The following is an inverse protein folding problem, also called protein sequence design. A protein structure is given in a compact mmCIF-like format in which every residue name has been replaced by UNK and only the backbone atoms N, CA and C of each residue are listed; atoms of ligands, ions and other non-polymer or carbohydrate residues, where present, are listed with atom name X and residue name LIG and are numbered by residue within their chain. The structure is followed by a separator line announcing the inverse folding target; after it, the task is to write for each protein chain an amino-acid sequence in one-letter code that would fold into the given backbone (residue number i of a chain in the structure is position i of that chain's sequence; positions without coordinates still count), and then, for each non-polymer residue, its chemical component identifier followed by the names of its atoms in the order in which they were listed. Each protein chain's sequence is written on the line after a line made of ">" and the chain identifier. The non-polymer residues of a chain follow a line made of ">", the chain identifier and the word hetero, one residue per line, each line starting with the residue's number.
data_IF_770517897653
#
_entry.id   IF_770517897653
#
_cell.length_a   1.000
_cell.length_b   1.000
_cell.length_c   1.000
_cell.angle_alpha   90.00
_cell.angle_beta   90.00
_cell.angle_gamma   90.00
#
_symmetry.space_group_name_H-M   'P 1'
#
loop_
_entity.id
_entity.type
_entity.pdbx_description
1 polymer ?
#
# COMPACT_ATOMS: atom_id res chain seq x y z
N UNK A 1 -20.84 15.61 17.50
CA UNK A 1 -20.48 14.91 18.69
C UNK A 1 -20.86 13.99 19.10
N UNK A 2 -22.25 13.35 18.70
CA UNK A 2 -22.48 12.41 18.67
C UNK A 2 -21.89 10.49 18.47
N UNK A 3 -21.02 11.05 17.21
CA UNK A 3 -20.29 9.82 16.53
C UNK A 3 -18.42 9.54 18.00
N UNK A 4 -18.07 10.57 18.55
CA UNK A 4 -16.83 10.10 19.20
C UNK A 4 -17.78 9.63 20.15
N UNK A 5 -18.17 10.02 20.92
CA UNK A 5 -18.63 9.49 22.42
C UNK A 5 -18.82 7.75 22.32
N UNK A 6 -19.61 7.73 21.36
CA UNK A 6 -19.54 5.84 20.96
C UNK A 6 -18.07 5.20 20.33
N UNK A 7 -17.84 5.58 19.60
CA UNK A 7 -16.00 5.35 20.01
C UNK A 7 -15.45 4.86 20.98
N UNK A 8 -15.77 6.47 22.30
CA UNK A 8 -14.86 5.92 22.76
C UNK A 8 -15.35 5.27 24.08
N UNK A 9 -16.25 4.80 23.79
CA UNK A 9 -17.61 3.65 24.62
C UNK A 9 -16.91 2.34 23.99
N UNK A 10 -17.17 2.09 22.99
CA UNK A 10 -16.20 0.98 22.33
C UNK A 10 -15.08 0.47 22.75
N UNK A 11 -14.27 1.74 22.75
CA UNK A 11 -12.98 1.49 22.78
C UNK A 11 -12.72 0.78 24.31
N UNK A 12 -13.18 1.51 25.02
CA UNK A 12 -13.31 1.19 26.48
C UNK A 12 -13.66 -0.23 26.78
N UNK A 13 -15.23 -0.63 26.14
CA UNK A 13 -15.37 -2.19 26.40
C UNK A 13 -14.05 -3.15 25.61
N UNK A 14 -13.53 -2.41 24.36
CA UNK A 14 -12.64 -3.31 24.13
C UNK A 14 -11.41 -3.69 24.73
N UNK A 15 -10.85 -2.56 25.75
CA UNK A 15 -10.11 -2.18 26.61
C UNK A 15 -10.52 -3.11 28.00
N UNK A 16 -11.75 -3.63 28.16
CA UNK A 16 -12.30 -4.56 29.80
C UNK A 16 -11.81 -5.73 29.85
N UNK A 17 -10.62 -6.48 30.52
CA UNK A 17 -10.92 -7.41 30.56
C UNK A 17 -11.89 -8.19 31.07
N UNK A 18 -12.11 -9.59 30.48
CA UNK A 18 -13.00 -10.28 30.76
C UNK A 18 -14.45 -10.40 30.03
N UNK A 19 -14.66 -9.59 29.08
CA UNK A 19 -15.99 -9.33 28.02
C UNK A 19 -15.55 -9.69 27.09
N UNK A 20 -15.00 -10.85 26.24
CA UNK A 20 -14.88 -11.41 25.26
C UNK A 20 -16.18 -11.29 24.38
N UNK A 21 -17.16 -11.66 24.40
CA UNK A 21 -18.63 -11.63 23.67
C UNK A 21 -18.61 -10.27 23.25
N UNK A 22 -19.03 -9.13 24.36
CA UNK A 22 -19.04 -7.83 23.66
C UNK A 22 -18.06 -7.04 22.84
N UNK A 23 -16.60 -7.74 23.25
CA UNK A 23 -15.18 -7.56 22.02
C UNK A 23 -15.76 -7.99 21.13
N UNK A 24 -16.07 -9.19 21.02
CA UNK A 24 -16.62 -9.73 19.44
C UNK A 24 -17.49 -8.72 18.98
N UNK A 25 -18.88 -8.33 19.51
CA UNK A 25 -19.86 -7.63 18.61
C UNK A 25 -18.97 -6.33 18.27
N UNK A 26 -18.64 -5.75 19.27
CA UNK A 26 -18.29 -4.24 18.67
C UNK A 26 -16.85 -4.35 17.68
N UNK A 27 -16.16 -5.60 17.53
CA UNK A 27 -15.28 -5.89 16.33
C UNK A 27 -16.20 -6.15 15.13
N UNK A 28 -17.08 -6.85 15.62
CA UNK A 28 -18.45 -7.13 14.01
C UNK A 28 -18.71 -5.78 13.58
N UNK A 29 -19.05 -4.92 14.48
CA UNK A 29 -20.03 -3.51 14.53
C UNK A 29 -19.01 -2.74 13.97
N UNK A 30 -17.51 -2.76 14.24
CA UNK A 30 -16.34 -1.88 13.41
C UNK A 30 -15.65 -2.04 12.00
N UNK A 31 -16.25 -3.30 11.42
CA UNK A 31 -15.65 -4.19 10.91
C UNK A 31 -16.77 -4.53 9.81
N UNK A 32 -18.48 -3.88 9.59
CA UNK A 32 -19.09 -4.11 8.99
C UNK A 32 -19.72 -5.22 8.78
N UNK A 33 -19.99 -6.03 9.68
CA UNK A 33 -20.06 -7.56 10.43
C UNK A 33 -18.65 -8.44 10.10
N UNK A 34 -17.50 -8.07 9.21
CA UNK A 34 -16.64 -9.02 9.12
C UNK A 34 -15.73 -9.61 9.92
N UNK A 35 -15.64 -10.96 9.86
CA UNK A 35 -14.98 -11.67 10.98
C UNK A 35 -13.83 -12.62 10.43
N UNK A 36 -12.14 -12.90 10.90
CA UNK A 36 -11.36 -12.57 9.75
C UNK A 36 -11.30 -14.37 10.14
N UNK A 37 -10.78 -14.96 8.72
CA UNK A 37 -10.56 -16.68 8.61
C UNK A 37 -9.20 -16.81 9.71
N UNK A 38 -9.73 -18.15 9.71
CA UNK A 38 -8.22 -18.87 10.64
C UNK A 38 -6.98 -18.62 9.79
N UNK A 39 -6.62 -18.26 8.74
CA UNK A 39 -5.06 -18.49 8.02
C UNK A 39 -4.72 -16.59 8.03
N UNK A 40 -6.22 -15.72 7.85
CA UNK A 40 -5.74 -14.20 8.38
C UNK A 40 -5.31 -14.12 9.39
N UNK A 41 -6.13 -14.94 10.99
CA UNK A 41 -5.72 -14.77 12.17
C UNK A 41 -4.12 -15.50 12.66
N UNK A 42 -3.71 -16.75 11.31
CA UNK A 42 -2.31 -16.99 11.65
C UNK A 42 -1.79 -16.07 10.93
N UNK A 43 -2.15 -15.65 10.14
CA UNK A 43 -0.80 -14.58 9.15
C UNK A 43 -1.02 -13.04 9.95
N UNK A 44 -1.59 -12.91 11.22
CA UNK A 44 -1.74 -11.96 11.66
C UNK A 44 -0.29 -12.20 12.88
N UNK A 45 -0.80 -13.28 13.45
CA UNK A 45 0.91 -13.61 14.64
C UNK A 45 1.68 -13.83 13.78
N UNK A 46 2.04 -14.18 12.62
CA UNK A 46 3.34 -14.44 12.61
C UNK A 46 3.63 -12.98 11.75
N UNK A 47 2.99 -12.06 11.21
CA UNK A 47 3.41 -10.81 10.39
C UNK A 47 3.30 -9.63 11.25
N UNK A 48 2.88 -9.87 12.59
CA UNK A 48 2.78 -8.82 13.59
C UNK A 48 1.80 -7.61 12.93
N UNK A 49 2.73 -6.53 13.06
CA UNK A 49 1.74 -4.68 12.69
C UNK A 49 2.29 -5.51 11.38
N UNK A 50 2.93 -5.78 10.31
CA UNK A 50 3.11 -5.37 9.05
C UNK A 50 2.09 -6.88 8.36
N UNK A 51 0.96 -6.26 8.42
CA UNK A 51 -0.35 -6.85 7.60
C UNK A 51 -1.06 -5.55 7.74
N UNK A 52 -1.88 -5.16 6.62
CA UNK A 52 -2.91 -4.40 6.44
C UNK A 52 -3.96 -5.35 5.73
N UNK A 53 -4.72 -6.02 6.51
CA UNK A 53 -5.61 -6.56 6.21
C UNK A 53 -7.09 -6.26 5.95
N UNK A 54 -8.09 -7.06 5.57
CA UNK A 54 -9.16 -7.19 5.28
C UNK A 54 -9.95 -5.55 6.30
N UNK A 55 -9.95 -5.88 7.75
CA UNK A 55 -10.23 -5.18 8.76
C UNK A 55 -9.82 -3.69 8.76
N UNK A 56 -8.32 -3.51 8.27
CA UNK A 56 -7.60 -2.42 8.32
C UNK A 56 -8.30 -1.60 7.14
N UNK A 57 -8.48 -1.81 6.13
CA UNK A 57 -9.02 -2.01 4.86
C UNK A 57 -10.38 -0.94 4.68
N UNK A 58 -11.46 -2.00 5.49
CA UNK A 58 -12.60 -1.68 6.06
C UNK A 58 -12.06 -0.17 6.74
N UNK A 59 -11.77 -0.61 7.57
CA UNK A 59 -11.79 0.94 8.77
C UNK A 59 -10.70 2.29 8.70
N UNK A 60 -9.80 2.03 7.67
CA UNK A 60 -8.74 3.26 7.22
C UNK A 60 -9.01 3.72 6.08
N UNK A 61 -9.50 3.08 5.03
CA UNK A 61 -9.36 3.51 3.53
C UNK A 61 -11.12 3.27 3.20
N UNK A 62 -12.17 2.80 4.37
CA UNK A 62 -13.70 2.87 4.19
C UNK A 62 -14.13 2.20 2.74
N UNK A 63 -13.28 0.83 2.85
CA UNK A 63 -13.87 -0.27 1.60
C UNK A 63 -15.09 -0.42 2.34
N UNK A 64 -15.80 -1.35 1.37
CA UNK A 64 -16.98 -1.48 1.77
C UNK A 64 -17.32 -3.29 0.47
N UNK A 65 -16.43 -4.21 1.44
CA UNK A 65 -16.33 -5.25 0.32
C UNK A 65 -17.33 -5.92 -0.09
N UNK A 66 -17.63 -6.72 -1.37
CA UNK A 66 -18.24 -7.64 -1.55
C UNK A 66 -18.01 -8.73 -0.79
N UNK A 67 -19.18 -9.65 -1.32
CA UNK A 67 -19.09 -11.34 -0.67
C UNK A 67 -17.96 -12.04 -2.00
N UNK A 68 -18.12 -11.43 -3.05
CA UNK A 68 -17.38 -11.76 -3.70
C UNK A 68 -15.63 -11.52 -3.58
N UNK A 69 -15.36 -10.67 -3.14
CA UNK A 69 -14.02 -9.80 -2.85
C UNK A 69 -13.54 -10.64 -1.10
N UNK A 70 -14.52 -10.38 -0.36
CA UNK A 70 -14.40 -11.66 0.61
C UNK A 70 -13.94 -13.05 0.29
N UNK A 71 -14.89 -13.69 -0.38
CA UNK A 71 -14.10 -14.73 -1.14
C UNK A 71 -12.93 -14.87 -1.35
N UNK A 72 -12.44 -13.93 -2.23
CA UNK A 72 -11.16 -13.99 -2.81
C UNK A 72 -9.95 -13.84 -1.99
N UNK A 73 -10.20 -12.94 -1.00
CA UNK A 73 -9.32 -13.09 0.38
C UNK A 73 -9.41 -13.38 1.33
N UNK A 74 -10.58 -14.66 1.38
CA UNK A 74 -11.16 -15.50 2.72
C UNK A 74 -9.34 -16.35 2.84
N UNK A 75 -8.56 -16.81 1.96
CA UNK A 75 -7.52 -17.53 2.01
C UNK A 75 -6.07 -16.83 2.20
N UNK A 76 -5.24 -16.80 2.75
CA UNK A 76 -3.60 -15.83 2.75
C UNK A 76 -3.03 -17.26 1.41
N UNK A 77 -2.69 -16.55 0.31
CA UNK A 77 -2.04 -17.52 -0.95
C UNK A 77 -0.41 -17.74 -0.74
N UNK A 78 0.09 -17.62 0.97
CA UNK A 78 1.55 -17.57 1.42
C UNK A 78 1.63 -18.50 2.37
N UNK A 79 2.70 -19.45 2.76
CA UNK A 79 3.01 -20.48 3.39
C UNK A 79 3.49 -19.43 5.00
N UNK A 80 3.48 -20.07 5.88
CA UNK A 80 3.47 -20.05 7.57
C UNK A 80 5.53 -19.15 6.86
N UNK A 81 6.07 -19.96 6.17
CA UNK A 81 7.55 -20.24 6.23
C UNK A 81 7.29 -18.74 5.33
N UNK A 82 7.01 -18.87 4.50
CA UNK A 82 7.19 -17.15 3.48
C UNK A 82 6.97 -15.97 4.34
N UNK A 83 5.91 -15.97 5.19
CA UNK A 83 5.69 -15.05 5.86
C UNK A 83 6.51 -14.25 7.23
N UNK A 84 6.97 -15.99 7.57
CA UNK A 84 8.05 -15.62 8.51
C UNK A 84 9.11 -15.05 8.08
N UNK A 85 9.62 -15.45 7.12
CA UNK A 85 10.42 -15.13 6.11
C UNK A 85 10.56 -13.54 5.90
N UNK A 86 9.37 -13.07 5.88
CA UNK A 86 9.30 -11.73 5.20
C UNK A 86 8.68 -11.09 6.38
N UNK A 87 8.64 -11.05 7.61
CA UNK A 87 7.61 -10.39 8.63
C UNK A 87 8.08 -9.39 9.10
N UNK A 88 10.01 -8.69 8.31
CA UNK A 88 10.75 -7.91 8.82
C UNK A 88 10.60 -7.11 7.46
N UNK A 89 10.60 -7.17 6.43
CA UNK A 89 11.46 -6.76 5.46
C UNK A 89 9.79 -6.48 4.32
N UNK A 90 8.60 -6.66 4.72
CA UNK A 90 7.20 -6.99 3.50
C UNK A 90 6.23 -6.69 4.32
N UNK A 91 4.99 -6.19 3.80
CA UNK A 91 3.95 -5.70 4.98
C UNK A 91 3.17 -6.96 3.78
N UNK A 92 1.39 -7.56 4.50
CA UNK A 92 0.87 -8.65 4.10
C UNK A 92 0.02 -7.70 3.48
N UNK A 93 -0.40 -7.37 2.76
CA UNK A 93 -1.96 -6.24 2.66
C UNK A 93 -2.63 -7.45 1.50
N UNK A 94 -4.22 -6.69 2.10
CA UNK A 94 -5.37 -7.46 0.76
C UNK A 94 -5.47 -6.26 0.31
N UNK A 95 -5.62 -5.97 -0.56
CA UNK A 95 -5.45 -5.53 -1.78
C UNK A 95 -7.24 -5.04 -2.39
N UNK A 96 -7.69 -3.87 -1.82
CA UNK A 96 -8.96 -3.81 -2.51
C UNK A 96 -9.14 -2.67 -3.85
N UNK A 97 -9.97 -2.94 -4.55
CA UNK A 97 -9.90 -1.94 -5.89
C UNK A 97 -10.36 -0.88 -5.39
N UNK A 98 -9.26 0.24 -5.21
CA UNK A 98 -9.30 1.77 -5.03
C UNK A 98 -8.27 1.77 -6.29
N UNK A 99 -8.91 3.37 -6.59
CA UNK A 99 -7.78 3.84 -7.52
C UNK A 99 -6.89 4.80 -6.56
N UNK A 100 -5.81 5.21 -6.86
CA UNK A 100 -5.02 6.09 -6.51
C UNK A 100 -6.18 7.99 -6.01
N UNK A 101 -7.03 7.85 -7.03
CA UNK A 101 -7.86 9.04 -7.05
C UNK A 101 -8.56 8.76 -5.81
N UNK A 102 -9.39 7.61 -5.56
CA UNK A 102 -10.63 7.56 -4.40
C UNK A 102 -9.76 7.33 -3.15
N UNK A 103 -8.53 6.55 -3.15
CA UNK A 103 -7.83 6.61 -1.86
C UNK A 103 -7.55 8.00 -1.52
N UNK A 104 -7.21 8.99 -2.39
CA UNK A 104 -6.63 10.24 -1.96
C UNK A 104 -7.96 10.91 -1.53
N UNK A 105 -9.34 10.51 -2.37
CA UNK A 105 -10.75 11.30 -1.85
C UNK A 105 -11.05 10.64 -0.54
N UNK A 106 -10.35 9.66 -0.08
CA UNK A 106 -11.00 8.90 1.57
C UNK A 106 -10.44 9.86 2.51
N UNK A 107 -8.75 10.20 2.27
CA UNK A 107 -8.01 10.56 3.73
C UNK A 107 -7.81 11.12 3.70
N UNK A 108 -7.18 12.09 5.00
CA UNK A 108 -7.08 13.22 4.75
C UNK A 108 -5.94 13.99 3.92
N UNK A 109 -6.65 15.39 3.45
CA UNK A 109 -5.46 15.85 2.18
C UNK A 109 -3.89 16.07 2.57
N UNK A 110 -3.72 16.28 4.18
CA UNK A 110 -2.62 16.44 4.22
C UNK A 110 -1.67 15.32 3.82
N UNK A 111 -1.93 13.89 4.06
CA UNK A 111 -1.22 12.68 3.13
C UNK A 111 -0.63 12.42 1.90
N UNK A 112 -1.34 13.76 1.10
CA UNK A 112 -0.92 13.84 -0.42
C UNK A 112 0.01 15.37 -0.43
N UNK A 113 0.78 14.98 -1.80
CA UNK A 113 1.26 16.07 -1.89
C UNK A 113 0.74 17.12 -2.84
N UNK A 114 0.48 16.27 -3.76
CA UNK A 114 -0.32 16.86 -5.09
C UNK A 114 -2.28 16.56 -4.78
N UNK A 115 -2.90 17.39 -5.44
CA UNK A 115 -4.47 17.39 -5.24
C UNK A 115 -5.36 17.74 -6.80
N UNK A 116 -5.80 18.77 -6.88
CA UNK A 116 -6.85 19.55 -7.91
C UNK A 116 -5.89 19.20 -8.76
N UNK A 117 -4.47 19.58 -8.72
CA UNK A 117 -4.22 20.17 -10.15
C UNK A 117 -2.65 18.87 -9.80
N UNK A 118 -2.80 17.88 -9.68
CA UNK A 118 -1.70 16.79 -9.65
C UNK A 118 -1.32 16.36 -10.96
N UNK A 119 -0.81 16.16 -11.59
CA UNK A 119 -0.19 15.70 -12.96
C UNK A 119 -0.97 14.46 -13.36
N UNK A 120 -1.27 13.61 -12.36
CA UNK A 120 -1.36 12.10 -12.88
C UNK A 120 -2.99 12.43 -12.43
N UNK A 121 -3.41 13.23 -12.36
CA UNK A 121 -4.82 12.87 -12.55
C UNK A 121 -5.81 12.74 -13.48
N UNK A 122 -5.09 12.95 -15.14
CA UNK A 122 -5.03 12.45 -15.94
C UNK A 122 -5.08 11.01 -16.67
N UNK A 123 -4.05 10.90 -15.47
CA UNK A 123 -3.41 9.29 -16.11
C UNK A 123 -3.75 8.01 -15.74
N UNK A 124 -3.75 6.78 -16.43
CA UNK A 124 -4.42 5.78 -16.41
C UNK A 124 -4.08 4.95 -15.07
N UNK A 125 -2.70 4.85 -14.69
CA UNK A 125 -2.14 4.33 -13.53
C UNK A 125 -2.86 5.35 -12.10
N UNK A 126 -3.21 6.53 -12.29
CA UNK A 126 -4.24 7.20 -11.16
C UNK A 126 -6.16 6.59 -10.95
N UNK A 127 -6.22 6.58 -12.39
CA UNK A 127 -7.59 5.84 -12.39
C UNK A 127 -7.63 4.06 -11.81
N UNK A 128 -6.32 3.69 -12.34
CA UNK A 128 -6.93 2.16 -12.27
C UNK A 128 -7.19 1.40 -11.15
N UNK A 129 -8.18 0.42 -11.04
CA UNK A 129 -8.39 -0.03 -9.93
C UNK A 129 -7.47 -1.70 -9.91
N UNK A 130 -6.80 -0.87 -8.04
CA UNK A 130 -6.27 -2.77 -8.09
C UNK A 130 -7.16 -4.11 -7.93
N UNK A 131 -6.57 -5.03 -8.29
CA UNK A 131 -6.78 -5.93 -8.04
C UNK A 131 -7.35 -7.05 -6.77
N UNK A 132 -8.07 -7.25 -6.49
CA UNK A 132 -8.96 -7.84 -5.20
C UNK A 132 -7.87 -9.28 -5.25
N UNK A 133 -6.42 -8.72 -4.39
CA UNK A 133 -5.81 -9.91 -4.21
C UNK A 133 -4.92 -9.65 -2.74
N UNK A 134 -4.22 -11.01 -2.12
CA UNK A 134 -3.21 -10.67 -1.21
C UNK A 134 -1.87 -10.42 -1.77
N UNK A 135 -1.13 -9.61 -1.47
CA UNK A 135 0.26 -9.22 -1.67
C UNK A 135 1.41 -9.04 -0.72
N UNK A 136 2.47 -9.30 -0.50
CA UNK A 136 3.71 -9.04 0.12
C UNK A 136 4.48 -8.22 -0.79
N UNK A 137 4.27 -6.93 -0.25
CA UNK A 137 4.61 -5.37 -0.17
C UNK A 137 6.18 -4.69 0.42
N UNK A 138 7.38 -4.92 -0.16
CA UNK A 138 8.76 -4.54 0.25
C UNK A 138 8.47 -2.86 1.20
N UNK A 139 9.03 -3.27 2.69
CA UNK A 139 8.79 -2.02 3.25
C UNK A 139 10.14 -0.62 2.64
N UNK A 140 10.79 -1.58 2.37
CA UNK A 140 11.87 -0.27 1.58
C UNK A 140 12.14 -0.75 0.46
N UNK A 141 12.86 0.14 -0.72
CA UNK A 141 13.41 -0.38 -1.82
C UNK A 141 14.27 -1.17 -1.48
N UNK A 142 14.28 -2.47 -2.47
CA UNK A 142 16.06 -3.00 -2.70
C UNK A 142 17.01 -2.38 -2.53
N UNK A 143 18.34 -2.12 -1.76
CA UNK A 143 19.37 -1.84 -1.97
C UNK A 143 20.05 -1.44 -3.37
N UNK A 144 20.62 0.21 -3.70
CA UNK A 144 21.14 -0.30 -5.12
C UNK A 144 19.85 0.04 -6.14
N UNK A 145 18.65 -0.28 -5.87
CA UNK A 145 17.76 -0.77 -7.28
C UNK A 145 17.31 0.49 -7.66
N UNK A 146 17.30 1.83 -7.16
CA UNK A 146 17.19 2.74 -7.46
C UNK A 146 18.02 3.91 -8.40
N UNK A 147 19.06 3.21 -8.62
CA UNK A 147 20.06 3.76 -9.42
C UNK A 147 20.26 3.06 -10.75
N UNK A 148 19.79 1.60 -11.41
CA UNK A 148 19.85 0.79 -12.01
C UNK A 148 18.67 0.69 -13.10
N UNK A 149 19.12 0.51 -14.23
CA UNK A 149 17.48 0.45 -14.93
C UNK A 149 16.78 -0.96 -14.76
N UNK A 150 15.09 -0.78 -15.73
CA UNK A 150 14.42 -1.49 -14.85
C UNK A 150 14.97 -3.21 -15.09
N UNK A 151 15.53 -3.26 -15.93
CA UNK A 151 16.46 -4.92 -16.47
C UNK A 151 16.92 -5.43 -15.27
N UNK A 152 18.20 -4.40 -14.62
CA UNK A 152 19.21 -4.50 -13.84
C UNK A 152 18.11 -4.86 -12.60
N UNK A 153 17.44 -3.88 -12.03
CA UNK A 153 16.14 -3.85 -11.14
C UNK A 153 15.81 -5.00 -11.10
N UNK A 154 14.78 -5.52 -12.03
CA UNK A 154 14.58 -7.11 -11.97
C UNK A 154 15.44 -8.57 -11.82
N UNK A 155 16.60 -8.05 -11.77
CA UNK A 155 18.00 -9.20 -11.58
C UNK A 155 18.25 -8.74 -9.83
N UNK A 156 17.49 -7.85 -9.23
CA UNK A 156 18.17 -7.97 -8.02
C UNK A 156 16.78 -8.04 -7.07
N UNK A 157 15.76 -8.11 -7.26
CA UNK A 157 14.43 -9.07 -6.98
C UNK A 157 14.47 -10.67 -6.94
N UNK A 158 14.54 -11.39 -5.69
CA UNK A 158 14.02 -12.23 -5.36
C UNK A 158 13.17 -12.93 -6.38
N UNK A 159 12.92 -14.26 -6.77
CA UNK A 159 11.76 -14.98 -7.81
C UNK A 159 10.74 -14.71 -7.90
N UNK A 160 10.32 -14.46 -6.15
CA UNK A 160 8.94 -14.41 -5.61
C UNK A 160 8.56 -12.57 -5.52
N UNK A 161 9.56 -11.89 -5.33
CA UNK A 161 9.53 -10.04 -5.59
C UNK A 161 8.74 -9.86 -6.70
N UNK A 162 7.51 -9.49 -6.44
CA UNK A 162 7.07 -8.78 -7.05
C UNK A 162 6.72 -7.30 -7.35
N UNK A 163 7.41 -6.37 -8.25
CA UNK A 163 7.32 -4.58 -8.35
C UNK A 163 5.49 -4.44 -8.32
N UNK A 164 5.17 -3.63 -7.44
CA UNK A 164 3.59 -3.19 -7.15
C UNK A 164 2.97 -2.48 -8.13
N UNK A 165 2.03 -2.10 -8.44
CA UNK A 165 2.01 -1.44 -9.54
C UNK A 165 1.74 0.57 -8.28
N UNK A 166 1.66 1.64 -8.82
CA UNK A 166 1.36 2.70 -8.19
C UNK A 166 0.29 2.59 -7.32
N UNK A 167 -0.90 2.06 -7.70
CA UNK A 167 -2.07 1.74 -6.98
C UNK A 167 -1.89 1.09 -5.79
N UNK A 168 -1.27 -0.11 -5.88
CA UNK A 168 -1.11 -1.12 -4.57
C UNK A 168 -0.49 -0.53 -4.02
N UNK A 169 0.81 0.15 -4.11
CA UNK A 169 2.27 1.21 -3.85
C UNK A 169 1.98 2.15 -2.67
N UNK A 170 0.61 2.52 -3.22
CA UNK A 170 0.16 4.41 -2.38
C UNK A 170 -1.04 3.51 -1.81
N UNK A 171 -1.89 2.44 -1.85
CA UNK A 171 -2.67 1.65 -0.93
C UNK A 171 -2.29 1.21 0.05
N UNK A 172 -0.92 0.57 0.50
CA UNK A 172 -0.32 0.51 1.06
C UNK A 172 0.73 1.47 1.93
N UNK A 173 1.01 2.02 1.66
CA UNK A 173 2.13 2.95 2.35
C UNK A 173 0.72 3.97 2.86
N UNK A 174 -0.33 4.76 2.64
CA UNK A 174 -1.25 5.18 3.04
C UNK A 174 -1.89 3.92 4.37
N UNK A 175 -2.48 2.83 3.78
CA UNK A 175 -3.08 2.05 4.72
C UNK A 175 -2.48 2.04 5.85
N UNK A 176 -0.69 1.47 5.25
CA UNK A 176 -0.17 1.19 7.10
C UNK A 176 0.11 2.34 7.96
N UNK A 177 0.12 3.45 7.39
CA UNK A 177 0.44 4.59 7.98
C UNK A 177 -0.70 4.82 8.85
N UNK A 178 -2.10 4.59 7.96
CA UNK A 178 -3.14 5.09 9.47
C UNK A 178 -3.20 3.94 10.02
N UNK A 179 -3.17 2.55 10.03
CA UNK A 179 -3.21 1.69 10.87
C UNK A 179 -2.27 1.82 12.30
N UNK A 180 -0.99 1.98 11.55
CA UNK A 180 0.12 1.50 12.45
C UNK A 180 1.09 3.05 13.15
N UNK A 181 0.88 4.10 12.12
CA UNK A 181 1.17 5.59 12.53
C UNK A 181 2.63 5.29 11.91
N UNK A 182 3.07 4.26 11.40
CA UNK A 182 4.40 4.46 10.78
C UNK A 182 4.60 4.54 9.12
N UNK A 183 5.89 4.49 9.02
CA UNK A 183 6.01 5.45 7.47
C UNK A 183 6.81 4.00 6.74
N UNK A 184 6.34 3.86 5.76
CA UNK A 184 7.08 2.81 5.01
C UNK A 184 7.97 3.70 3.65
N UNK A 185 8.89 3.26 2.84
CA UNK A 185 9.51 3.61 1.95
C UNK A 185 10.28 4.83 2.56
N UNK A 186 10.92 5.06 3.72
CA UNK A 186 11.76 6.35 4.37
C UNK A 186 12.59 6.73 3.69
N UNK A 187 12.43 8.36 3.40
CA UNK A 187 13.73 9.07 2.53
C UNK A 187 14.15 8.63 0.94
N UNK A 188 12.78 7.31 0.49
CA UNK A 188 13.40 7.40 -1.20
C UNK A 188 12.20 7.40 -1.89
N UNK A 189 12.31 7.38 -3.21
CA UNK A 189 10.74 6.86 -3.54
C UNK A 189 11.37 5.74 -4.59
N UNK A 190 9.99 4.67 -4.50
CA UNK A 190 9.91 3.51 -4.70
C UNK A 190 9.84 3.50 -6.11
N UNK A 191 10.15 2.93 -7.22
CA UNK A 191 9.30 2.48 -8.61
C UNK A 191 8.72 1.36 -8.70
N UNK A 192 7.62 1.60 -9.32
CA UNK A 192 6.55 1.04 -9.17
C UNK A 192 6.42 0.01 -11.21
N UNK A 193 5.56 -0.85 -11.24
CA UNK A 193 5.23 -1.02 -12.54
C UNK A 193 4.37 -0.31 -13.43
N UNK A 194 3.99 0.59 -12.48
CA UNK A 194 3.10 1.21 -13.69
C UNK A 194 3.93 2.61 -14.46
N UNK A 195 3.23 2.70 -15.03
CA UNK A 195 4.38 3.56 -16.47
C UNK A 195 3.16 4.83 -17.19
N UNK A 196 3.29 6.17 -16.87
CA UNK A 196 2.93 7.13 -17.71
C UNK A 196 2.58 6.83 -18.61
N UNK A 197 1.85 7.94 -19.74
CA UNK A 197 1.22 8.22 -20.67
C UNK A 197 2.72 8.11 -21.99
N UNK A 198 3.40 8.33 -21.26
CA UNK A 198 4.78 8.68 -22.39
C UNK A 198 5.45 7.78 -22.16
N UNK A 199 4.84 6.53 -21.44
CA UNK A 199 5.90 5.35 -20.98
C UNK A 199 7.06 5.14 -19.65
N UNK A 200 6.83 6.40 -18.83
CA UNK A 200 8.31 6.66 -18.08
C UNK A 200 7.33 5.51 -16.79
N UNK A 201 8.25 5.12 -16.03
CA UNK A 201 8.28 4.80 -14.85
C UNK A 201 7.14 5.53 -13.44
N UNK A 202 6.28 5.04 -13.11
CA UNK A 202 5.77 5.40 -11.99
C UNK A 202 6.58 5.27 -10.51
N UNK A 203 6.70 6.64 -9.50
CA UNK A 203 7.66 6.06 -8.73
C UNK A 203 6.44 7.25 -7.70
N UNK A 204 6.92 6.48 -6.34
CA UNK A 204 6.05 6.82 -4.94
C UNK A 204 7.21 6.60 -4.08
N UNK A 205 6.70 8.04 -3.25
CA UNK A 205 7.39 8.66 -2.22
C UNK A 205 6.93 8.53 -0.67
N UNK A 206 8.11 8.33 0.25
CA UNK A 206 7.23 8.32 1.96
C UNK A 206 5.75 9.64 1.63
N UNK A 207 5.17 9.44 2.86
CA UNK A 207 4.42 10.67 3.28
C UNK A 207 5.25 11.29 3.94
N UNK A 208 5.73 12.25 3.72
CA UNK A 208 6.66 13.45 4.01
C UNK A 208 6.01 14.63 4.57
N UNK A 209 6.25 15.85 5.23
CA UNK A 209 6.09 16.43 5.97
C UNK A 209 4.78 17.56 5.05
N UNK A 210 5.14 17.21 3.83
CA UNK A 210 4.32 17.77 2.48
C UNK A 210 2.86 17.08 1.80
N UNK A 211 3.06 15.50 2.30
CA UNK A 211 2.44 14.24 1.90
C UNK A 211 3.26 13.75 1.32
N UNK A 212 2.55 12.66 0.96
CA UNK A 212 2.98 11.52 -0.43
C UNK A 212 3.15 12.46 -1.87
N UNK A 213 4.25 11.96 -2.51
CA UNK A 213 5.01 12.51 -3.68
C UNK A 213 4.73 11.16 -4.64
N UNK A 214 4.32 11.76 -5.90
CA UNK A 214 4.21 10.84 -7.19
C UNK A 214 4.67 11.62 -8.37
N UNK A 215 5.82 11.09 -8.77
CA UNK A 215 6.76 10.95 -10.16
C UNK A 215 6.90 10.37 -11.33
N UNK A 216 6.95 10.50 -12.29
CA UNK A 216 7.20 9.89 -13.25
C UNK A 216 8.92 10.05 -13.47
N UNK A 217 9.52 9.26 -13.89
CA UNK A 217 11.16 9.20 -14.26
C UNK A 217 11.53 8.81 -15.59
N UNK A 218 12.18 9.57 -16.16
CA UNK A 218 12.81 8.67 -17.48
C UNK A 218 13.75 8.06 -17.68
N UNK A 219 13.73 6.69 -17.60
CA UNK A 219 14.84 5.57 -17.49
C UNK A 219 15.52 6.27 -19.03
N UNK A 220 16.31 6.99 -18.61
CA UNK A 220 17.45 6.95 -19.68
C UNK A 220 18.13 6.07 -19.86
N UNK A 221 18.26 4.95 -20.93
CA UNK A 221 19.36 4.17 -20.96
C UNK A 221 20.96 4.65 -20.73
N UNK A 222 20.88 3.60 -19.16
CA UNK A 222 22.50 4.13 -19.36
C UNK A 222 23.13 5.41 -20.21
N UNK A 223 23.52 6.27 -19.15
CA UNK A 223 25.22 6.97 -19.56
C UNK A 223 25.97 6.27 -19.32
N UNK A 224 26.00 5.45 -20.20
CA UNK A 224 27.72 5.36 -20.41
C UNK A 224 28.50 6.78 -20.93
N UNK A 225 28.93 7.27 -19.93
CA UNK A 225 30.14 8.77 -20.27
C UNK A 225 30.78 8.47 -21.28
N UNK A 226 30.11 8.55 -22.83
CA UNK A 226 31.12 8.95 -24.10
C UNK A 226 29.87 9.13 -25.01
N UNK A 227 30.07 10.81 -24.96
CA UNK A 227 30.54 11.46 -26.05
C UNK A 227 30.01 12.50 -25.74
N UNK A 228 30.73 13.83 -25.42
CA UNK A 228 30.64 15.28 -25.35
C UNK A 228 30.99 15.86 -26.74
N UNK A 229 30.28 15.43 -27.42
CA UNK A 229 29.86 16.63 -28.87
C UNK A 229 28.93 16.14 -29.82
N UNK A 230 27.24 17.00 -29.88
CA UNK A 230 27.02 18.24 -30.63
C UNK A 230 26.71 19.16 -30.46
N UNK A 231 26.87 20.43 -30.59
CA UNK A 231 26.59 21.62 -30.68
C UNK A 231 24.79 22.21 -31.46
N UNK A 232 24.43 23.22 -30.40
CA UNK A 232 23.62 23.70 -30.93
C UNK A 232 23.95 24.08 -32.43
N UNK A 233 23.14 24.55 -33.48
CA UNK A 233 22.18 24.73 -34.26
C UNK A 233 20.87 25.25 -34.32
N UNK A 234 20.62 26.71 -34.80
CA UNK A 234 19.32 27.01 -34.93
C UNK A 234 18.33 26.87 -35.55
#
# INVERSE_FOLDING_TARGET
>A
MSLNLRNALAQRVLDSKGNEPATKVIRLIQNDGFEPTTSQKRAREIMGKNIFGVEEGIKHLGVNPTRQQLAVLSEIPFSDAMLDQSKDTHVLVAVFPLSILEIRGKVARKLFYNHETAWYNEQFFAKEHGEVNWQLVRKTPVDNSTSVNWQEQQALFCKDDIVPTAQVLVYTIIGHLLATGERLVERKYARTSSVDSDGNCVYVSDVGSNGLGISDYWDAVGYDNEDRSSARKL
#
